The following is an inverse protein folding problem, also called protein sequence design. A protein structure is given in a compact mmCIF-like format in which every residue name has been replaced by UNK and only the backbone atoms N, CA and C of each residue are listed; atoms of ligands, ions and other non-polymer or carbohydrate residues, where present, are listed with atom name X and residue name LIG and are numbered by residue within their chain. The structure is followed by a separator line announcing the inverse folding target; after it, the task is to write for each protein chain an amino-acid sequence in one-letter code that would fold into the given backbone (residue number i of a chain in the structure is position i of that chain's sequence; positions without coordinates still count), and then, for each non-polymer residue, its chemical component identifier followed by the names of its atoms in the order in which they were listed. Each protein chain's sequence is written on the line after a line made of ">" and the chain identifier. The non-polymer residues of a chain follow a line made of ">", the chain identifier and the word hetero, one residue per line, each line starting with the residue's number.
data_IF_598556550721
#
_entry.id   IF_598556550721
#
_cell.length_a   1.000
_cell.length_b   1.000
_cell.length_c   1.000
_cell.angle_alpha   90.00
_cell.angle_beta   90.00
_cell.angle_gamma   90.00
#
_symmetry.space_group_name_H-M   'P 1'
#
loop_
_entity.id
_entity.type
_entity.pdbx_description
1 polymer ?
#
# COMPACT_ATOMS: atom_id res chain seq x y z
N UNK A 1 15.24 -13.85 -6.89
CA UNK A 1 16.01 -12.72 -8.02
C UNK A 1 15.20 -11.87 -8.25
N UNK A 2 15.35 -10.29 -8.54
CA UNK A 2 15.01 -9.41 -8.68
C UNK A 2 14.25 -8.36 -10.29
N UNK A 3 13.30 -8.40 -10.52
CA UNK A 3 13.06 -7.86 -11.46
C UNK A 3 12.47 -6.29 -11.49
N UNK A 4 13.12 -5.17 -11.78
CA UNK A 4 12.24 -3.92 -12.02
C UNK A 4 11.38 -3.72 -13.53
N UNK A 5 10.44 -3.45 -13.31
CA UNK A 5 9.69 -2.60 -14.43
C UNK A 5 9.25 -1.67 -14.30
N UNK A 6 9.77 -0.50 -14.96
CA UNK A 6 9.20 1.05 -13.94
C UNK A 6 7.80 1.32 -14.67
N UNK A 7 7.46 0.36 -15.99
CA UNK A 7 6.26 1.02 -16.42
C UNK A 7 5.81 0.37 -15.71
N UNK A 8 5.36 -0.92 -15.84
CA UNK A 8 4.25 -2.17 -14.35
C UNK A 8 4.41 -1.21 -13.25
N UNK A 9 5.20 -1.09 -12.43
CA UNK A 9 5.24 -0.54 -10.76
C UNK A 9 4.36 0.58 -11.09
N UNK A 10 4.90 2.11 -11.91
CA UNK A 10 4.61 2.89 -11.76
C UNK A 10 2.81 2.89 -12.05
N UNK A 11 2.22 1.99 -13.06
CA UNK A 11 0.88 1.64 -13.49
C UNK A 11 0.02 0.50 -12.14
N UNK A 12 0.56 0.45 -11.88
CA UNK A 12 0.43 -0.40 -10.38
C UNK A 12 0.18 0.44 -9.53
N UNK A 13 1.13 2.29 -9.03
CA UNK A 13 0.88 2.65 -8.30
C UNK A 13 -0.37 3.59 -8.49
N UNK A 14 -0.44 3.95 -9.77
CA UNK A 14 -1.38 4.81 -10.44
C UNK A 14 -2.78 4.29 -9.94
N UNK A 15 -2.83 2.75 -10.44
CA UNK A 15 -4.26 2.33 -10.20
C UNK A 15 -4.38 2.33 -8.73
N UNK A 16 -3.38 1.65 -7.94
CA UNK A 16 -3.35 1.75 -6.18
C UNK A 16 -4.33 3.05 -5.88
N UNK A 17 -3.31 4.30 -6.13
CA UNK A 17 -3.89 5.74 -5.61
C UNK A 17 -5.36 5.99 -6.25
N UNK A 18 -5.26 5.72 -7.42
CA UNK A 18 -7.11 6.45 -8.11
C UNK A 18 -8.56 5.18 -7.12
N UNK A 19 -8.07 4.01 -6.89
CA UNK A 19 -8.80 3.17 -6.35
C UNK A 19 -8.80 3.91 -4.71
N UNK A 20 -7.80 3.71 -3.81
CA UNK A 20 -8.19 4.51 -2.73
C UNK A 20 -8.68 6.02 -2.74
N UNK A 21 -8.64 6.67 -3.43
CA UNK A 21 -9.01 8.27 -3.35
C UNK A 21 -11.14 7.94 -3.86
N UNK A 22 -11.02 7.21 -4.29
CA UNK A 22 -12.53 6.53 -4.83
C UNK A 22 -13.06 5.82 -3.52
N UNK A 23 -12.35 5.02 -2.64
CA UNK A 23 -12.85 4.37 -2.02
C UNK A 23 -13.22 5.07 -0.86
N UNK A 24 -12.51 6.18 -0.41
CA UNK A 24 -12.26 7.69 0.65
C UNK A 24 -13.31 8.13 0.38
N UNK A 25 -13.70 8.91 -0.78
CA UNK A 25 -15.27 9.18 -0.81
C UNK A 25 -16.23 8.21 -0.66
N UNK A 26 -16.00 7.16 -1.50
CA UNK A 26 -17.03 6.20 -0.57
C UNK A 26 -17.55 6.40 0.33
N UNK A 27 -16.27 5.68 1.27
CA UNK A 27 -16.85 5.51 2.54
C UNK A 27 -16.71 7.36 3.35
N UNK A 28 -16.69 8.23 2.65
CA UNK A 28 -17.23 9.20 3.20
C UNK A 28 -18.75 9.70 3.40
N UNK A 29 -18.97 9.41 2.45
CA UNK A 29 -20.34 9.13 1.87
C UNK A 29 -21.35 8.43 2.79
N UNK A 30 -20.71 6.93 3.28
CA UNK A 30 -21.48 6.30 3.99
C UNK A 30 -21.13 6.67 5.54
N UNK A 31 -20.39 7.29 6.10
CA UNK A 31 -19.78 8.40 7.06
C UNK A 31 -20.93 9.10 7.70
N UNK A 32 -21.13 10.19 6.21
CA UNK A 32 -21.75 10.87 6.59
C UNK A 32 -23.25 10.72 6.96
N UNK A 33 -23.88 9.53 5.97
CA UNK A 33 -25.02 8.62 6.33
C UNK A 33 -25.17 8.27 7.83
N UNK A 34 -24.43 7.37 8.31
CA UNK A 34 -24.21 7.25 9.37
C UNK A 34 -24.05 7.57 10.71
N UNK A 35 -23.68 8.99 10.39
CA UNK A 35 -23.91 10.40 11.63
C UNK A 35 -25.14 10.64 11.56
N UNK A 36 -25.43 11.29 10.39
CA UNK A 36 -27.06 11.37 10.26
C UNK A 36 -28.29 10.23 11.06
N UNK A 37 -27.60 9.22 11.11
CA UNK A 37 -29.09 8.03 11.56
C UNK A 37 -28.71 8.05 13.14
N UNK A 38 -27.15 7.86 13.07
CA UNK A 38 -26.76 8.43 15.27
C UNK A 38 -27.21 9.48 15.51
N UNK A 39 -27.71 10.75 14.64
CA UNK A 39 -28.28 11.46 15.16
C UNK A 39 -30.11 12.07 15.36
N UNK A 40 -30.92 10.61 14.10
CA UNK A 40 -31.95 10.50 14.72
C UNK A 40 -32.57 10.17 15.96
N UNK A 41 -32.48 11.04 16.69
CA UNK A 41 -33.12 11.24 18.49
C UNK A 41 -34.46 11.23 18.02
N UNK A 42 -35.26 11.93 17.39
CA UNK A 42 -36.55 12.22 17.49
C UNK A 42 -37.56 11.13 16.59
N UNK A 43 -36.61 10.30 15.77
CA UNK A 43 -37.04 9.51 15.18
C UNK A 43 -37.20 7.86 15.52
N UNK A 44 -35.89 7.66 16.11
CA UNK A 44 -35.39 6.07 16.50
C UNK A 44 -35.68 6.24 18.16
N UNK A 45 -36.61 6.98 18.42
CA UNK A 45 -37.00 6.49 19.50
C UNK A 45 -36.74 5.08 20.35
N UNK A 46 -37.09 5.00 21.89
CA UNK A 46 -37.14 3.46 22.92
C UNK A 46 -36.01 2.59 22.52
N UNK A 47 -36.24 1.74 23.56
CA UNK A 47 -34.89 0.74 23.36
C UNK A 47 -34.13 0.02 22.56
N UNK A 48 -35.17 -0.26 21.58
CA UNK A 48 -34.34 -0.95 20.54
C UNK A 48 -34.22 0.73 19.12
N UNK A 49 -34.65 1.63 19.10
CA UNK A 49 -34.01 2.21 18.29
C UNK A 49 -32.68 3.17 18.87
N UNK A 50 -32.42 2.73 20.36
CA UNK A 50 -31.49 3.51 21.17
C UNK A 50 -30.25 2.13 20.82
N UNK A 51 -30.35 1.14 21.10
CA UNK A 51 -29.58 -0.19 20.12
C UNK A 51 -29.34 0.13 19.06
N UNK A 52 -29.76 0.13 17.74
CA UNK A 52 -29.71 0.76 16.58
C UNK A 52 -29.06 1.62 16.60
N UNK A 53 -29.00 2.99 16.88
CA UNK A 53 -28.43 4.02 16.82
C UNK A 53 -26.66 3.56 17.57
N UNK A 54 -27.05 3.41 18.72
CA UNK A 54 -25.52 2.89 19.52
C UNK A 54 -24.55 1.90 18.89
N UNK A 55 -25.68 0.89 17.70
CA UNK A 55 -24.63 0.16 17.09
C UNK A 55 -24.28 0.60 15.96
N UNK A 56 -24.56 1.53 15.01
CA UNK A 56 -23.85 2.55 14.44
C UNK A 56 -23.10 3.24 14.55
N UNK A 57 -22.99 4.14 15.92
CA UNK A 57 -22.28 4.73 16.24
C UNK A 57 -20.84 3.99 16.72
N UNK A 58 -20.91 2.71 17.52
CA UNK A 58 -19.76 1.82 18.21
C UNK A 58 -19.28 0.93 17.49
N UNK A 59 -20.01 0.73 16.59
CA UNK A 59 -19.37 -0.34 15.57
C UNK A 59 -18.99 0.52 13.94
N UNK A 60 -19.66 1.24 13.42
CA UNK A 60 -19.88 1.60 11.82
C UNK A 60 -18.94 2.83 12.13
N UNK A 61 -18.76 4.11 12.80
CA UNK A 61 -18.31 4.87 12.87
C UNK A 61 -16.59 5.02 12.87
N UNK A 62 -16.24 4.63 14.10
CA UNK A 62 -14.96 4.02 14.35
C UNK A 62 -14.67 3.25 13.04
N UNK A 63 -14.47 2.29 12.10
CA UNK A 63 -14.38 1.37 11.44
C UNK A 63 -14.18 2.84 9.89
N UNK A 64 -14.89 3.75 9.70
CA UNK A 64 -15.24 4.30 8.82
C UNK A 64 -13.85 5.43 9.07
N UNK A 65 -13.89 5.94 10.02
CA UNK A 65 -12.76 7.39 10.51
C UNK A 65 -11.86 6.35 10.58
N UNK A 66 -11.26 5.37 10.78
CA UNK A 66 -9.98 4.76 11.02
C UNK A 66 -9.56 4.53 9.23
N UNK A 67 -10.45 3.80 8.68
CA UNK A 67 -10.23 3.82 6.99
C UNK A 67 -9.89 5.17 6.40
N UNK A 68 -10.68 6.18 6.74
CA UNK A 68 -10.28 7.42 6.21
C UNK A 68 -8.74 7.75 6.81
N UNK A 69 -8.02 7.49 7.70
CA UNK A 69 -6.88 7.69 8.60
C UNK A 69 -6.26 6.67 7.29
N UNK A 70 -6.19 5.56 7.30
CA UNK A 70 -5.51 4.46 6.51
C UNK A 70 -5.44 4.93 5.08
N UNK A 71 -6.80 5.55 4.42
CA UNK A 71 -6.35 5.90 3.05
C UNK A 71 -5.13 7.00 2.89
N UNK A 72 -5.09 7.58 4.20
CA UNK A 72 -4.20 8.74 3.95
C UNK A 72 -2.64 8.35 3.75
N UNK A 73 -2.37 7.68 4.85
CA UNK A 73 -1.37 7.00 5.18
C UNK A 73 -0.84 5.86 4.21
N UNK A 74 -1.96 5.48 3.58
CA UNK A 74 -1.47 4.45 2.57
C UNK A 74 -1.24 4.76 0.84
N UNK A 75 -1.96 6.17 1.07
CA UNK A 75 -1.84 7.23 -0.06
C UNK A 75 0.00 7.89 0.00
N UNK A 76 0.02 8.00 0.84
CA UNK A 76 1.63 9.16 1.31
C UNK A 76 2.69 8.04 0.95
N UNK A 77 2.07 6.71 1.37
CA UNK A 77 3.54 5.25 0.82
C UNK A 77 3.27 5.37 -0.24
N UNK A 78 1.83 5.41 -0.95
CA UNK A 78 2.38 5.45 -2.31
C UNK A 78 3.01 6.18 -3.28
N UNK A 79 2.68 7.82 -2.91
CA UNK A 79 3.49 8.88 -3.70
C UNK A 79 4.99 8.44 -3.26
N UNK A 80 5.27 8.44 -1.50
CA UNK A 80 6.98 8.15 -1.43
C UNK A 80 7.61 6.98 -2.45
N UNK A 81 7.15 5.94 -2.62
CA UNK A 81 7.30 4.61 -3.82
C UNK A 81 7.06 4.86 -4.77
N UNK A 82 6.63 6.27 -5.69
CA UNK A 82 6.67 6.69 -7.27
C UNK A 82 8.22 7.70 -7.19
N UNK A 83 7.78 8.57 -6.20
CA UNK A 83 9.47 9.25 -5.56
C UNK A 83 10.60 8.64 -5.34
N UNK A 84 10.60 7.69 -4.71
CA UNK A 84 11.52 6.24 -4.34
C UNK A 84 12.16 6.00 -5.76
N UNK A 85 11.24 5.28 -6.63
CA UNK A 85 11.01 4.78 -7.72
C UNK A 85 11.89 6.08 -8.81
N UNK A 86 11.42 6.52 -8.94
CA UNK A 86 11.74 8.11 -9.55
C UNK A 86 13.25 8.08 -9.82
N UNK A 87 13.88 8.38 -8.50
CA UNK A 87 14.85 8.29 -7.76
C UNK A 87 15.96 7.20 -8.29
N UNK A 88 15.56 5.85 -8.27
CA UNK A 88 15.93 4.77 -8.85
C UNK A 88 16.78 4.97 -10.23
N UNK A 89 15.49 4.74 -10.96
CA UNK A 89 15.10 4.81 -12.53
C UNK A 89 14.40 5.94 -13.15
N UNK A 90 14.94 7.29 -13.23
CA UNK A 90 13.90 8.03 -13.81
C UNK A 90 13.46 7.55 -15.18
N UNK A 91 13.69 6.78 -16.10
CA UNK A 91 13.15 6.39 -17.53
C UNK A 91 11.48 5.64 -17.12
N UNK A 92 11.19 6.06 -17.87
CA UNK A 92 9.69 5.62 -17.98
C UNK A 92 9.53 3.99 -18.51
N UNK A 93 10.06 3.89 -19.40
CA UNK A 93 11.07 2.32 -19.93
C UNK A 93 12.03 2.10 -19.51
N UNK A 94 12.24 2.68 -18.02
CA UNK A 94 13.51 1.64 -17.55
C UNK A 94 13.24 0.46 -16.68
N UNK A 95 14.09 -0.61 -16.96
CA UNK A 95 13.89 -2.42 -16.99
C UNK A 95 15.03 -2.66 -16.39
N UNK A 96 15.24 -3.03 -15.18
CA UNK A 96 16.55 -3.58 -14.65
C UNK A 96 16.89 -5.18 -14.09
N UNK A 97 17.11 -6.11 -14.59
CA UNK A 97 17.37 -7.53 -14.33
C UNK A 97 18.51 -7.72 -13.75
N UNK A 98 18.66 -7.81 -12.52
CA UNK A 98 19.40 -8.32 -11.59
C UNK A 98 20.53 -9.31 -11.91
N UNK A 99 20.09 -10.43 -12.57
CA UNK A 99 20.50 -11.72 -13.23
C UNK A 99 21.46 -11.19 -14.13
N UNK A 100 21.08 -10.59 -15.21
CA UNK A 100 21.94 -9.65 -15.73
C UNK A 100 23.01 -9.12 -15.83
N UNK A 101 22.97 -8.34 -14.43
CA UNK A 101 23.69 -7.49 -14.30
C UNK A 101 24.79 -8.80 -13.32
N UNK A 102 24.51 -9.60 -12.84
CA UNK A 102 25.44 -9.83 -12.10
C UNK A 102 26.22 -11.27 -12.34
N UNK A 103 25.51 -11.67 -13.46
CA UNK A 103 25.84 -12.84 -14.62
C UNK A 103 26.59 -12.41 -15.44
N UNK A 104 25.46 -11.98 -17.15
CA UNK A 104 25.99 -11.67 -18.24
C UNK A 104 26.98 -10.35 -18.38
N UNK A 105 26.56 -9.54 -17.66
CA UNK A 105 27.27 -8.28 -17.87
C UNK A 105 28.41 -8.34 -17.12
N UNK A 106 28.45 -9.17 -15.53
CA UNK A 106 30.43 -9.82 -15.50
C UNK A 106 30.77 -10.44 -16.17
N UNK A 107 30.16 -11.18 -16.79
CA UNK A 107 30.97 -12.03 -17.94
C UNK A 107 32.01 -11.43 -19.26
N UNK A 108 30.56 -10.56 -19.52
CA UNK A 108 30.73 -9.62 -20.52
C UNK A 108 32.07 -8.71 -20.29
N UNK A 109 32.35 -8.40 -19.55
CA UNK A 109 32.71 -7.06 -18.87
C UNK A 109 34.06 -7.54 -18.70
N UNK A 110 34.17 -8.60 -18.19
CA UNK A 110 35.79 -9.79 -17.68
C UNK A 110 36.31 -10.30 -19.41
N UNK A 111 35.45 -10.80 -20.51
CA UNK A 111 35.72 -10.94 -21.62
C UNK A 111 36.23 -9.97 -22.28
N UNK A 112 35.63 -8.35 -22.22
CA UNK A 112 36.26 -7.27 -22.72
C UNK A 112 38.14 -7.30 -22.50
N UNK A 113 37.76 -6.96 -20.96
CA UNK A 113 39.51 -6.84 -20.55
C UNK A 113 40.48 -7.62 -20.84
N UNK A 114 40.24 -8.99 -20.63
CA UNK A 114 40.97 -10.05 -20.83
C UNK A 114 41.14 -9.72 -22.47
N UNK A 115 40.45 -10.07 -23.24
CA UNK A 115 40.32 -10.16 -24.85
C UNK A 115 41.43 -8.65 -25.35
N UNK A 116 40.89 -7.55 -24.68
CA UNK A 116 41.57 -6.69 -25.12
C UNK A 116 43.28 -6.25 -24.46
N UNK A 117 43.22 -6.97 -23.47
CA UNK A 117 44.99 -6.99 -22.77
C UNK A 117 45.56 -7.95 -23.45
N UNK A 118 45.18 -9.24 -24.19
CA UNK A 118 45.74 -10.47 -24.62
C UNK A 118 46.00 -9.81 -26.23
N UNK A 119 45.32 -9.06 -26.60
CA UNK A 119 45.07 -8.19 -28.40
C UNK A 119 46.37 -7.05 -28.33
N UNK A 120 46.26 -6.73 -27.35
CA UNK A 120 47.16 -5.31 -27.11
C UNK A 120 48.69 -6.04 -26.52
N UNK A 121 49.07 -7.04 -25.81
CA UNK A 121 50.15 -7.65 -25.96
C UNK A 121 50.65 -8.53 -27.30
N UNK A 122 49.89 -8.93 -27.82
CA UNK A 122 50.28 -9.36 -29.02
C UNK A 122 50.80 -8.50 -30.38
N UNK A 123 49.54 -7.69 -30.19
CA UNK A 123 50.14 -6.26 -30.94
C UNK A 123 51.61 -5.81 -30.78
N UNK A 124 51.78 -5.66 -29.49
CA UNK A 124 52.82 -4.89 -28.97
C UNK A 124 54.25 -5.96 -29.04
N UNK A 125 53.96 -7.37 -29.04
CA UNK A 125 55.01 -8.36 -29.15
C UNK A 125 55.58 -8.30 -30.98
N UNK A 126 54.39 -8.44 -31.39
CA UNK A 126 54.69 -8.25 -32.87
C UNK A 126 55.13 -6.72 -33.55
N UNK A 127 55.02 -5.50 -33.03
CA UNK A 127 56.12 -4.58 -33.03
C UNK A 127 57.83 -4.44 -32.47
N UNK A 128 57.63 -5.21 -31.65
CA UNK A 128 59.05 -5.29 -30.98
C UNK A 128 59.49 -5.90 -32.41
N UNK A 129 58.85 -7.16 -32.77
CA UNK A 129 59.61 -7.97 -33.81
C UNK A 129 60.17 -7.06 -34.73
N UNK A 130 59.67 -6.05 -35.64
CA UNK A 130 60.36 -5.20 -36.51
C UNK A 130 61.09 -4.29 -35.72
N UNK A 131 61.09 -3.43 -34.41
CA UNK A 131 61.66 -2.97 -34.07
C UNK A 131 63.13 -2.21 -34.84
N UNK A 132 63.89 -2.94 -35.42
CA UNK A 132 65.03 -3.10 -35.98
C UNK A 132 65.18 -2.33 -37.32
N UNK A 133 63.46 -2.44 -38.26
CA UNK A 133 63.39 -1.70 -39.18
C UNK A 133 62.87 -0.53 -39.27
N UNK A 134 61.65 -0.12 -38.13
CA UNK A 134 60.60 1.01 -37.94
C UNK A 134 60.77 0.98 -36.61
N UNK A 135 61.21 2.21 -35.69
CA UNK A 135 60.22 2.58 -34.41
C UNK A 135 58.99 2.62 -34.42
N UNK A 136 57.95 1.97 -33.94
CA UNK A 136 56.50 1.65 -33.66
C UNK A 136 56.10 1.94 -32.37
N UNK A 137 55.78 2.96 -31.98
CA UNK A 137 54.79 3.24 -30.23
C UNK A 137 53.94 1.91 -30.07
N UNK A 138 54.36 1.63 -28.77
CA UNK A 138 53.20 0.86 -28.33
C UNK A 138 51.98 1.04 -28.05
N UNK A 139 50.72 0.56 -28.45
CA UNK A 139 49.29 -0.02 -28.17
C UNK A 139 49.70 0.21 -26.34
N UNK A 140 48.53 1.10 -26.03
CA UNK A 140 47.79 1.17 -24.54
C UNK A 140 46.61 0.85 -24.28
N UNK A 141 46.05 0.06 -23.44
CA UNK A 141 45.01 -0.05 -23.41
C UNK A 141 44.35 0.03 -22.05
N UNK A 142 45.34 0.99 -20.82
CA UNK A 142 44.55 1.58 -19.62
C UNK A 142 43.48 2.15 -19.63
N UNK A 143 43.09 2.87 -20.71
CA UNK A 143 41.78 2.99 -21.16
C UNK A 143 40.47 2.19 -21.07
N UNK A 144 40.48 0.95 -21.64
CA UNK A 144 39.56 0.25 -21.66
C UNK A 144 39.89 -0.32 -20.61
N UNK A 145 40.77 -0.92 -19.99
CA UNK A 145 40.65 -1.75 -18.42
C UNK A 145 39.62 -0.57 -17.60
N UNK A 146 40.44 0.75 -17.62
CA UNK A 146 39.82 1.59 -17.08
C UNK A 146 37.56 1.73 -17.02
N UNK A 147 37.37 2.12 -17.98
CA UNK A 147 36.32 1.80 -18.10
C UNK A 147 35.63 0.10 -18.11
N UNK A 148 36.38 -0.95 -18.21
CA UNK A 148 35.82 -2.44 -17.79
C UNK A 148 35.44 -2.17 -16.25
N UNK A 149 36.72 -1.59 -15.16
CA UNK A 149 36.51 -1.36 -13.77
C UNK A 149 35.47 -0.53 -13.15
N UNK A 150 35.47 0.51 -13.72
CA UNK A 150 34.03 1.72 -14.04
C UNK A 150 32.68 1.01 -14.04
N UNK A 151 32.43 0.40 -15.26
CA UNK A 151 31.24 -0.32 -15.36
C UNK A 151 31.10 -1.95 -14.65
N UNK A 152 32.09 -2.25 -14.11
CA UNK A 152 31.81 -3.44 -13.08
C UNK A 152 31.08 -2.58 -12.01
N UNK A 153 31.86 -1.48 -11.23
CA UNK A 153 31.36 -0.59 -10.21
C UNK A 153 30.16 -0.12 -10.24
N UNK A 154 30.04 0.56 -11.24
CA UNK A 154 28.49 0.85 -11.92
C UNK A 154 27.18 -0.42 -11.71
N UNK A 155 27.61 -1.25 -12.16
CA UNK A 155 26.55 -2.66 -12.23
C UNK A 155 26.46 -3.26 -10.51
N UNK A 156 27.47 -3.09 -9.73
CA UNK A 156 27.23 -3.50 -8.56
C UNK A 156 26.71 -2.07 -8.00
N UNK A 157 26.57 -1.02 -8.03
CA UNK A 157 25.87 0.42 -7.26
C UNK A 157 24.30 0.04 -7.70
N UNK A 158 24.09 -0.43 -8.83
CA UNK A 158 22.88 -0.69 -9.86
C UNK A 158 21.74 -1.80 -8.81
N UNK A 159 23.04 -2.76 -8.32
CA UNK A 159 22.56 -3.94 -7.72
C UNK A 159 22.07 -3.73 -6.19
N UNK A 160 23.40 -2.82 -6.00
CA UNK A 160 23.00 -2.12 -4.19
C UNK A 160 22.02 -1.65 -4.01
N UNK A 161 21.36 -0.28 -5.07
CA UNK A 161 20.43 0.41 -5.08
C UNK A 161 19.35 -0.12 -5.83
N UNK A 162 19.65 -1.26 -6.46
CA UNK A 162 18.12 -2.10 -6.56
C UNK A 162 17.65 -3.16 -5.21
N UNK A 163 18.91 -3.90 -4.53
CA UNK A 163 18.20 -4.19 -2.83
C UNK A 163 17.71 -3.23 -1.77
N UNK A 164 18.10 -1.91 -2.06
CA UNK A 164 18.33 -0.63 -0.87
C UNK A 164 16.70 -0.91 -1.69
N UNK A 165 16.33 0.06 -2.78
CA UNK A 165 14.88 0.40 -3.24
C UNK A 165 13.86 -1.07 -2.97
N UNK A 166 14.27 -2.70 -2.97
CA UNK A 166 13.09 -3.14 -2.63
C UNK A 166 13.04 -3.90 -1.41
N UNK A 167 13.90 -3.56 -0.54
CA UNK A 167 14.13 -3.72 1.01
C UNK A 167 13.14 -2.29 1.76
N UNK A 168 13.62 -0.98 1.27
CA UNK A 168 12.62 0.50 1.25
C UNK A 168 11.24 0.53 0.84
N UNK A 169 10.86 -0.48 -0.26
CA UNK A 169 9.41 -0.16 -1.02
C UNK A 169 8.86 -1.20 0.12
N UNK A 170 9.49 -2.67 -0.09
CA UNK A 170 8.19 -3.75 0.76
C UNK A 170 7.33 -3.03 2.16
N UNK A 171 8.91 -2.89 3.54
CA UNK A 171 8.14 -2.30 4.81
C UNK A 171 7.81 -1.48 5.27
N UNK A 172 8.05 0.25 4.07
CA UNK A 172 7.02 0.86 4.37
C UNK A 172 5.24 0.82 3.79
N UNK A 173 5.19 -0.68 3.41
CA UNK A 173 3.73 -1.45 3.75
C UNK A 173 3.59 -1.97 4.83
N UNK A 174 4.32 -2.24 5.30
CA UNK A 174 3.94 -2.67 6.94
C UNK A 174 3.29 -2.25 7.68
N UNK A 175 3.23 -0.90 8.04
CA UNK A 175 2.06 -0.48 8.17
C UNK A 175 0.46 0.00 7.79
N UNK A 176 0.87 -0.75 6.64
CA UNK A 176 -0.35 -0.93 5.78
C UNK A 176 -0.77 -1.66 6.12
N UNK A 177 -0.19 -2.83 6.26
CA UNK A 177 -0.54 -4.80 6.32
C UNK A 177 -1.01 -4.96 7.62
N UNK A 178 -0.30 -3.67 8.43
CA UNK A 178 -1.11 -4.04 10.10
C UNK A 178 -2.67 -3.02 10.21
N UNK A 179 -2.75 -1.93 9.55
CA UNK A 179 -4.21 -1.40 9.33
C UNK A 179 -4.96 -2.05 8.65
N UNK A 180 -4.43 -3.00 7.70
CA UNK A 180 -5.73 -4.24 7.08
C UNK A 180 -6.17 -5.07 8.14
N UNK A 181 -4.54 -5.06 8.90
CA UNK A 181 -5.13 -6.38 9.90
C UNK A 181 -6.02 -5.94 10.95
N UNK A 182 -5.93 -4.76 11.45
CA UNK A 182 -6.82 -4.14 12.26
C UNK A 182 -8.00 -3.92 11.77
N UNK A 183 -8.14 -3.70 10.33
CA UNK A 183 -10.06 -3.96 9.74
C UNK A 183 -10.38 -5.09 9.56
N UNK A 184 -9.39 -6.15 9.01
CA UNK A 184 -10.37 -7.26 9.32
C UNK A 184 -10.50 -8.18 10.36
N UNK A 185 -9.87 -7.52 11.54
CA UNK A 185 -10.06 -7.99 12.94
C UNK A 185 -11.12 -7.46 13.79
N UNK A 186 -11.75 -6.26 13.35
CA UNK A 186 -12.72 -5.30 13.87
C UNK A 186 -13.97 -5.59 12.95
N UNK A 187 -13.96 -6.17 11.37
CA UNK A 187 -14.96 -6.77 10.85
C UNK A 187 -15.30 -8.31 11.11
N UNK A 188 -13.94 -9.01 11.39
CA UNK A 188 -14.40 -10.77 12.00
C UNK A 188 -14.86 -10.25 13.90
N UNK A 189 -14.73 -9.89 14.24
CA UNK A 189 -15.71 -9.28 15.87
C UNK A 189 -16.95 -8.56 15.38
N UNK A 190 -17.34 -7.91 14.63
CA UNK A 190 -18.69 -7.42 14.48
C UNK A 190 -19.66 -8.77 13.70
N UNK A 191 -19.02 -9.72 12.95
CA UNK A 191 -19.37 -11.01 12.71
C UNK A 191 -19.55 -11.95 13.54
N UNK A 192 -18.50 -11.90 14.21
CA UNK A 192 -18.75 -12.69 15.50
C UNK A 192 -19.91 -12.46 16.74
N UNK A 193 -20.20 -11.11 16.81
CA UNK A 193 -20.96 -10.41 17.33
C UNK A 193 -22.56 -10.77 16.98
N UNK A 194 -22.83 -10.34 15.53
CA UNK A 194 -24.03 -11.41 14.44
C UNK A 194 -24.32 -12.50 14.80
N UNK A 195 -23.51 -13.58 14.71
CA UNK A 195 -23.72 -15.23 15.14
C UNK A 195 -23.97 -15.38 16.60
N UNK A 196 -23.38 -14.72 17.60
CA UNK A 196 -23.38 -14.35 18.86
C UNK A 196 -25.49 -14.35 19.20
N UNK A 197 -26.06 -13.95 18.49
CA UNK A 197 -27.19 -13.54 18.65
C UNK A 197 -27.24 -12.11 18.98
N UNK A 198 -26.32 -11.38 18.64
CA UNK A 198 -26.64 -9.85 19.24
C UNK A 198 -27.02 -9.39 17.75
N UNK A 199 -27.96 -8.80 17.24
CA UNK A 199 -28.37 -8.16 16.06
C UNK A 199 -28.35 -6.60 16.74
N UNK A 200 -28.60 -5.59 15.53
CA UNK A 200 -28.36 -4.38 15.64
C UNK A 200 -29.71 -3.94 16.87
N UNK A 201 -30.77 -4.64 16.88
CA UNK A 201 -32.11 -4.24 17.49
C UNK A 201 -32.25 -4.28 18.97
N UNK A 202 -30.90 -5.10 19.48
CA UNK A 202 -30.69 -5.57 21.01
C UNK A 202 -28.84 -5.64 21.04
N UNK A 203 -28.52 -4.42 20.47
CA UNK A 203 -27.33 -4.15 20.89
C UNK A 203 -26.94 -3.56 22.06
N UNK A 204 -25.71 -4.01 22.99
CA UNK A 204 -25.59 -3.88 24.31
C UNK A 204 -23.95 -3.06 23.89
N UNK A 205 -23.60 -1.71 24.19
CA UNK A 205 -22.06 -0.98 23.84
C UNK A 205 -21.37 -1.28 24.98
N UNK A 206 -21.47 -2.65 26.01
CA UNK A 206 -20.63 -2.62 27.30
C UNK A 206 -20.32 -3.71 26.58
N UNK A 207 -20.81 -4.62 25.98
CA UNK A 207 -20.39 -5.69 25.38
C UNK A 207 -19.81 -6.46 24.38
N UNK A 208 -20.14 -4.73 23.29
CA UNK A 208 -19.04 -4.87 22.45
C UNK A 208 -17.73 -4.26 22.64
N UNK A 209 -17.59 -2.94 24.01
CA UNK A 209 -16.24 -3.13 23.99
C UNK A 209 -15.21 -3.88 25.05
N UNK A 210 -15.80 -4.82 25.04
CA UNK A 210 -15.46 -6.28 25.87
C UNK A 210 -14.49 -6.93 24.58
N UNK A 211 -15.52 -6.90 23.36
CA UNK A 211 -14.83 -8.13 22.59
C UNK A 211 -14.14 -7.18 21.22
N UNK A 212 -14.48 -6.12 20.84
CA UNK A 212 -13.49 -5.14 19.66
C UNK A 212 -13.11 -3.98 20.69
N UNK A 213 -12.12 -3.48 20.95
CA UNK A 213 -11.05 -2.59 21.20
C UNK A 213 -9.99 -1.87 20.79
N UNK A 214 -9.31 -3.08 19.81
CA UNK A 214 -8.18 -3.27 19.10
C UNK A 214 -8.30 -2.12 18.15
N UNK A 215 -9.16 -1.74 17.45
CA UNK A 215 -9.42 0.01 16.07
C UNK A 215 -9.35 0.94 17.01
N UNK A 216 -10.16 1.05 18.14
CA UNK A 216 -10.79 2.26 19.03
C UNK A 216 -9.44 3.00 19.40
N UNK A 217 -8.47 1.88 20.20
CA UNK A 217 -7.25 2.11 20.86
C UNK A 217 -6.22 2.85 19.88
N UNK A 218 -6.15 1.97 18.96
CA UNK A 218 -5.10 2.36 17.20
C UNK A 218 -5.52 4.04 16.63
N UNK A 219 -6.96 4.09 16.82
CA UNK A 219 -7.85 5.34 16.24
C UNK A 219 -7.34 6.37 17.61
N UNK A 220 -7.42 6.10 18.70
CA UNK A 220 -6.94 7.12 19.62
C UNK A 220 -5.92 7.44 19.81
N UNK A 221 -5.20 6.57 19.42
CA UNK A 221 -3.39 6.38 19.57
C UNK A 221 -2.94 7.31 18.57
N UNK A 222 -3.72 7.33 17.07
CA UNK A 222 -3.45 8.37 15.70
C UNK A 222 -3.95 9.61 16.31
N UNK A 223 -5.11 9.93 16.79
CA UNK A 223 -5.75 11.26 17.01
C UNK A 223 -4.58 12.19 18.44
N UNK A 224 -4.35 11.42 19.04
CA UNK A 224 -3.20 11.81 20.86
C UNK A 224 -1.86 11.92 19.94
N UNK A 225 -1.52 11.58 19.13
CA UNK A 225 -0.05 11.38 18.89
C UNK A 225 0.08 12.85 18.24
N UNK A 226 -0.83 14.02 18.15
CA UNK A 226 -0.88 15.07 17.44
C UNK A 226 -0.12 16.20 18.49
N UNK A 227 0.70 17.36 18.76
CA UNK A 227 1.21 18.03 20.00
C UNK A 227 0.29 19.01 19.71
N UNK A 228 -0.56 18.77 20.99
CA UNK A 228 -1.64 19.59 21.14
C UNK A 228 -1.48 21.06 21.77
N UNK A 229 -2.61 21.41 22.20
CA UNK A 229 -2.82 22.80 22.95
C UNK A 229 -4.65 22.29 24.16
N UNK A 230 -4.00 22.55 25.10
CA UNK A 230 -5.37 22.49 26.55
C UNK A 230 -6.50 22.17 26.11
N UNK A 231 -6.85 21.37 26.71
CA UNK A 231 -8.08 20.81 27.47
C UNK A 231 -10.16 21.68 27.12
N UNK A 232 -10.26 21.33 26.23
CA UNK A 232 -11.73 21.25 26.27
C UNK A 232 -12.91 20.28 26.84
N UNK A 233 -13.88 20.24 27.04
CA UNK A 233 -14.91 19.34 27.47
C UNK A 233 -15.35 18.83 26.06
N UNK A 234 -15.76 17.65 26.32
CA UNK A 234 -16.46 16.49 24.87
C UNK A 234 -17.56 17.69 24.16
N UNK A 235 -17.42 18.07 23.31
CA UNK A 235 -18.74 18.33 22.38
C UNK A 235 -18.07 18.33 20.83
N UNK A 236 -18.80 17.50 20.20
CA UNK A 236 -18.50 17.69 18.80
C UNK A 236 -17.38 17.86 17.93
N UNK A 237 -16.23 17.24 17.83
CA UNK A 237 -15.25 17.20 17.33
C UNK A 237 -15.15 16.48 15.75
N UNK A 238 -15.05 18.36 15.22
CA UNK A 238 -15.16 17.75 13.39
C UNK A 238 -14.10 17.56 12.95
N UNK A 239 -13.77 16.03 12.39
CA UNK A 239 -13.10 15.35 12.20
C UNK A 239 -12.45 15.47 11.07
N UNK A 240 -12.90 16.51 9.92
CA UNK A 240 -12.40 16.85 9.11
C UNK A 240 -11.57 18.20 9.08
N UNK A 241 -11.78 18.89 10.43
CA UNK A 241 -10.56 19.96 10.86
C UNK A 241 -9.15 19.23 10.87
N UNK A 242 -9.88 18.22 12.26
CA UNK A 242 -8.34 17.72 12.51
C UNK A 242 -7.20 16.71 11.81
N UNK A 243 -7.70 16.06 10.72
CA UNK A 243 -7.29 15.57 9.15
C UNK A 243 -6.33 16.59 8.87
N UNK A 244 -7.26 17.73 8.24
CA UNK A 244 -6.23 18.93 7.53
C UNK A 244 -5.42 19.31 8.15
N UNK A 245 -5.16 19.25 9.59
CA UNK A 245 -4.22 19.61 10.32
C UNK A 245 -2.93 18.25 10.56
N UNK A 246 -3.25 17.02 10.74
CA UNK A 246 -2.39 16.00 10.40
C UNK A 246 -1.37 15.89 8.85
N UNK A 247 -1.91 16.32 8.01
CA UNK A 247 -1.37 16.55 6.82
C UNK A 247 -0.44 17.37 6.73
N UNK A 248 -0.41 18.37 7.41
CA UNK A 248 0.61 19.79 7.35
C UNK A 248 1.75 19.23 8.03
N UNK A 249 2.51 18.05 8.61
CA UNK A 249 3.58 17.68 9.87
C UNK A 249 3.92 16.04 9.69
N UNK A 250 4.94 15.63 8.57
CA UNK A 250 5.63 14.27 8.43
C UNK A 250 6.09 14.41 7.94
N UNK A 251 7.71 14.01 8.18
CA UNK A 251 9.00 13.23 7.75
C UNK A 251 9.87 13.04 8.51
N UNK A 252 10.39 12.19 8.76
CA UNK A 252 9.94 10.82 8.26
C UNK A 252 10.67 9.92 9.34
N UNK A 253 10.27 8.66 9.37
CA UNK A 253 11.48 7.90 9.30
C UNK A 253 11.13 6.13 9.93
N UNK A 254 10.97 4.71 8.80
CA UNK A 254 11.54 3.74 9.06
C UNK A 254 11.58 2.40 9.76
N UNK A 255 11.00 1.51 9.16
CA UNK A 255 11.07 0.22 8.55
C UNK A 255 11.50 -0.77 10.03
N UNK A 256 10.87 -2.10 9.98
CA UNK A 256 11.16 -3.77 9.94
C UNK A 256 9.95 -4.04 10.07
N UNK A 257 9.87 -5.66 9.94
CA UNK A 257 10.69 -6.72 9.38
C UNK A 257 9.43 -7.98 9.39
N UNK A 258 9.63 -9.04 7.98
CA UNK A 258 9.76 -10.11 8.17
C UNK A 258 8.69 -11.23 8.17
N UNK A 259 7.54 -10.83 7.47
CA UNK A 259 6.24 -11.12 7.28
C UNK A 259 6.21 -12.29 5.69
N UNK A 260 5.67 -13.51 5.79
CA UNK A 260 5.59 -14.06 4.35
C UNK A 260 4.12 -13.32 4.01
N UNK A 261 4.07 -11.89 3.41
CA UNK A 261 2.40 -12.32 2.10
C UNK A 261 1.91 -13.89 1.64
N UNK A 262 1.12 -14.12 2.79
CA UNK A 262 0.48 -15.28 1.56
C UNK A 262 -0.46 -14.60 0.52
N UNK A 263 -0.40 -14.95 -0.24
CA UNK A 263 -1.67 -14.45 -1.74
C UNK A 263 -3.32 -13.60 -0.88
N UNK A 264 -3.36 -12.34 -0.58
CA UNK A 264 -4.60 -12.35 -0.26
C UNK A 264 -5.76 -13.00 -1.29
N UNK A 265 -6.82 -13.81 -0.91
CA UNK A 265 -7.33 -14.29 -1.63
C UNK A 265 -8.24 -13.04 -2.60
N UNK A 266 -7.97 -13.38 -3.69
CA UNK A 266 -9.02 -12.34 -4.82
C UNK A 266 -10.57 -12.63 -4.69
N UNK A 267 -10.82 -11.17 -3.91
CA UNK A 267 -12.02 -11.48 -3.44
C UNK A 267 -13.30 -10.76 -4.84
N UNK A 268 -13.22 -11.98 -5.67
CA UNK A 268 -13.79 -12.25 -6.73
C UNK A 268 -15.76 -12.44 -6.06
N UNK A 269 -16.87 -11.53 -6.42
CA UNK A 269 -17.50 -11.53 -5.91
C UNK A 269 -18.64 -10.63 -6.54
N UNK A 270 -19.30 -10.95 -7.72
CA UNK A 270 -19.63 -9.87 -8.63
C UNK A 270 -21.77 -10.01 -7.93
N UNK A 271 -21.78 -9.85 -6.49
CA UNK A 271 -22.95 -10.04 -6.15
C UNK A 271 -23.42 -9.05 -4.92
N UNK A 272 -23.47 -7.81 -4.84
CA UNK A 272 -23.31 -6.71 -3.59
C UNK A 272 -23.94 -5.77 -4.18
N UNK A 273 -25.28 -5.67 -5.11
CA UNK A 273 -26.46 -4.62 -5.01
C UNK A 273 -27.59 -5.42 -5.44
N UNK A 274 -28.20 -5.76 -3.59
CA UNK A 274 -29.43 -7.10 -4.05
C UNK A 274 -30.40 -6.56 -2.64
N UNK A 275 -30.63 -4.58 -2.68
CA UNK A 275 -32.14 -4.29 -2.43
C UNK A 275 -32.53 -3.76 -3.23
N UNK A 276 -33.70 -3.84 -3.99
CA UNK A 276 -34.54 -3.75 -4.45
C UNK A 276 -35.74 -4.77 -4.77
N UNK A 277 -36.88 -5.31 -3.73
CA UNK A 277 -38.08 -5.64 -3.98
C UNK A 277 -38.75 -5.28 -3.24
N UNK A 278 -39.95 -4.28 -3.55
CA UNK A 278 -40.98 -3.83 -2.83
C UNK A 278 -42.12 -4.99 -2.97
N UNK A 279 -42.99 -5.17 -1.78
CA UNK A 279 -44.04 -6.08 -1.84
C UNK A 279 -45.28 -5.22 -2.43
N UNK A 280 -45.41 -5.84 -3.73
CA UNK A 280 -46.73 -5.31 -4.26
C UNK A 280 -48.09 -5.81 -3.76
N UNK A 281 -49.11 -5.43 -3.90
CA UNK A 281 -50.31 -5.70 -2.78
C UNK A 281 -50.46 -7.16 -3.63
N UNK A 282 -51.01 -7.80 -2.03
CA UNK A 282 -52.32 -8.90 -2.79
C UNK A 282 -53.37 -8.87 -3.39
N UNK A 283 -53.79 -9.02 -4.08
CA UNK A 283 -55.23 -8.96 -4.94
C UNK A 283 -55.55 -10.07 -5.38
N UNK A 284 -56.60 -10.35 -4.66
CA UNK A 284 -57.56 -11.88 -4.21
C UNK A 284 -57.75 -11.96 -5.65
N UNK A 285 -57.81 -13.48 -5.72
CA UNK A 285 -58.83 -14.07 -6.87
C UNK A 285 -59.50 -16.19 -6.14
N UNK A 286 -61.04 -15.94 -6.29
CA UNK A 286 -61.07 -17.14 -5.91
C UNK A 286 -60.71 -18.01 -6.95
N UNK A 287 -60.60 -19.22 -6.58
CA UNK A 287 -61.22 -20.62 -7.76
C UNK A 287 -61.79 -21.07 -6.61
N UNK A 288 -63.27 -21.74 -6.68
CA UNK A 288 -63.74 -22.86 -5.97
C UNK A 288 -63.26 -23.52 -7.01
N UNK A 289 -63.16 -24.73 -6.04
CA UNK A 289 -63.27 -26.38 -6.84
C UNK A 289 -64.74 -27.23 -6.67
N UNK A 290 -64.86 -28.31 -7.47
CA UNK A 290 -66.29 -28.68 -7.98
C UNK A 290 -67.56 -27.92 -7.72
N UNK A 291 -68.07 -28.36 -9.17
CA UNK A 291 -69.23 -29.03 -9.87
C UNK A 291 -68.81 -29.23 -11.45
#
# INVERSE_FOLDING_TARGET
>A
MKILDVDLLQDGLKRNKAMLERLRNETENIERTVSGLVEMDELLKGAGGNAIRDFYAECHLPFLQFFQLFSVTYLQTLEQMESALQSLEPDPAGYIRQEFLEGELEQGLTLIGNLTEALTNEANSIMDSVSDIVALPHLDDSAVQEGVITSKKKRDDTVQKLNEFDYSQTVSLNPVEQDIQTMDTWLTDIDGMFQSGLTDVHFQPSRWGILANTLKMELEARTSRIPGDTAIQPNNYDLTTMFSTFLIGASPLQFGYGGFIRKPTVLYGPSILGFASLPTHSTTKNINENV
#
